data_IF_160910436790
#
_entry.id   IF_160910436790
#
_cell.length_a   1.000
_cell.length_b   1.000
_cell.length_c   1.000
_cell.angle_alpha   90.00
_cell.angle_beta   90.00
_cell.angle_gamma   90.00
#
_symmetry.space_group_name_H-M   'P 1'
#
loop_
_entity.id
_entity.type
_entity.pdbx_description
1 polymer ?
#
# COMPACT_ATOMS: atom_id res chain seq x y z
N UNK A 1 22.44 6.23 -38.56
CA UNK A 1 22.96 5.64 -36.93
C UNK A 1 22.56 6.87 -35.84
N UNK A 2 21.65 7.48 -35.43
CA UNK A 2 20.25 6.81 -34.72
C UNK A 2 20.63 5.96 -33.47
N UNK A 3 20.46 7.28 -32.55
CA UNK A 3 19.98 7.46 -31.26
C UNK A 3 21.35 7.34 -30.24
N UNK A 4 21.36 7.55 -28.86
CA UNK A 4 20.53 7.86 -27.86
C UNK A 4 20.96 9.15 -27.24
N UNK A 5 20.01 10.20 -27.35
CA UNK A 5 20.16 11.18 -26.37
C UNK A 5 19.75 10.60 -24.98
N UNK A 6 20.50 10.75 -23.98
CA UNK A 6 19.83 10.16 -22.87
C UNK A 6 19.09 11.02 -22.25
N UNK A 7 17.90 11.89 -22.34
CA UNK A 7 16.71 12.44 -22.12
C UNK A 7 16.51 12.43 -20.66
N UNK A 8 17.78 12.45 -19.63
CA UNK A 8 16.92 13.27 -18.61
C UNK A 8 16.10 14.36 -18.49
N UNK A 9 15.00 13.55 -17.68
CA UNK A 9 13.62 14.29 -17.69
C UNK A 9 13.73 15.75 -16.86
N UNK A 10 13.71 16.44 -16.68
CA UNK A 10 13.41 18.10 -16.33
C UNK A 10 13.26 17.75 -15.28
N UNK A 11 12.37 16.95 -14.34
CA UNK A 11 11.89 16.47 -13.15
C UNK A 11 13.02 15.98 -12.24
N UNK A 12 13.71 15.30 -12.77
CA UNK A 12 14.73 14.24 -12.25
C UNK A 12 15.95 15.37 -11.75
N UNK A 13 16.01 16.87 -11.82
CA UNK A 13 16.82 17.53 -11.97
C UNK A 13 16.47 18.33 -10.38
N UNK A 14 15.33 18.90 -10.94
CA UNK A 14 14.28 19.22 -8.93
C UNK A 14 14.60 18.56 -7.69
N UNK A 15 14.56 17.12 -7.87
CA UNK A 15 14.48 16.16 -6.52
C UNK A 15 16.01 15.80 -6.06
N UNK A 16 17.32 15.76 -6.72
CA UNK A 16 18.61 15.71 -6.12
C UNK A 16 19.57 16.43 -5.46
N UNK A 17 18.73 17.50 -4.43
CA UNK A 17 19.15 18.07 -3.52
C UNK A 17 18.33 18.04 -2.49
N UNK A 18 17.36 17.74 -2.16
CA UNK A 18 16.05 17.93 -0.96
C UNK A 18 14.69 16.07 -1.46
N UNK A 19 15.04 15.49 -2.32
CA UNK A 19 14.01 14.68 -3.00
C UNK A 19 13.81 13.46 -2.41
N UNK A 20 12.30 12.79 -2.08
CA UNK A 20 12.76 11.19 -1.80
C UNK A 20 12.72 11.01 -2.80
N UNK A 21 13.28 9.51 -3.61
CA UNK A 21 13.00 8.73 -4.83
C UNK A 21 11.93 8.33 -4.76
N UNK A 22 10.62 8.14 -5.35
CA UNK A 22 9.35 7.37 -4.55
C UNK A 22 9.67 5.60 -5.89
N UNK A 23 10.01 6.27 -6.62
CA UNK A 23 10.08 5.18 -7.63
C UNK A 23 11.21 4.25 -6.99
N UNK A 24 12.60 4.63 -6.35
CA UNK A 24 13.31 3.55 -5.72
C UNK A 24 12.41 2.95 -4.22
N UNK A 25 11.79 4.56 -4.05
CA UNK A 25 10.54 3.06 -2.73
C UNK A 25 10.01 2.10 -3.58
N UNK A 26 8.91 2.68 -4.51
CA UNK A 26 8.03 1.83 -4.97
C UNK A 26 8.96 0.35 -5.27
N UNK A 27 10.10 0.37 -6.05
CA UNK A 27 11.09 -0.89 -6.38
C UNK A 27 11.22 -1.57 -5.56
N UNK A 28 11.75 -1.16 -3.92
CA UNK A 28 12.29 -1.30 -3.23
C UNK A 28 11.22 -2.93 -2.19
N UNK A 29 9.90 -2.10 -2.10
CA UNK A 29 8.76 -2.29 -1.49
C UNK A 29 8.29 -3.67 -2.58
N UNK A 30 8.28 -3.52 -3.99
CA UNK A 30 7.93 -4.17 -4.86
C UNK A 30 8.90 -5.73 -4.81
N UNK A 31 10.49 -5.41 -4.57
CA UNK A 31 11.34 -6.11 -4.43
C UNK A 31 11.54 -7.00 -2.98
N UNK A 32 11.17 -6.25 -2.12
CA UNK A 32 11.09 -6.92 -1.30
C UNK A 32 10.24 -7.49 -0.23
N UNK A 33 8.85 -7.75 -1.00
CA UNK A 33 7.27 -8.35 -0.97
C UNK A 33 6.68 -8.59 -2.14
N UNK A 34 7.22 -9.45 -3.49
CA UNK A 34 6.77 -9.59 -4.43
C UNK A 34 5.53 -10.60 -4.50
N UNK A 35 4.61 -11.06 -3.50
CA UNK A 35 3.24 -11.36 -3.10
C UNK A 35 2.20 -10.45 -3.54
N UNK A 36 2.84 -9.32 -2.86
CA UNK A 36 1.52 -8.29 -2.23
C UNK A 36 1.36 -7.39 -3.42
N UNK A 37 -0.23 -7.93 -3.31
CA UNK A 37 -0.18 -6.84 -5.02
C UNK A 37 -0.64 -5.47 -4.01
N UNK A 38 -0.33 -4.20 -5.20
CA UNK A 38 -0.64 -3.35 -4.58
C UNK A 38 -1.75 -3.02 -5.71
N UNK A 39 -3.20 -1.69 -4.82
CA UNK A 39 -3.57 -0.79 -5.57
C UNK A 39 -3.43 0.39 -6.06
N UNK A 40 -4.09 0.68 -6.90
CA UNK A 40 -3.94 2.63 -7.40
C UNK A 40 -5.51 3.29 -6.42
N UNK A 41 -5.28 4.22 -5.80
CA UNK A 41 -6.18 5.32 -5.32
C UNK A 41 -7.40 5.06 -6.09
N UNK A 42 -7.32 5.35 -7.61
CA UNK A 42 -8.43 5.28 -8.17
C UNK A 42 -8.98 3.99 -8.63
N UNK A 43 -8.33 2.78 -8.53
CA UNK A 43 -8.82 1.60 -8.52
C UNK A 43 -10.13 1.32 -7.32
N UNK A 44 -9.23 1.95 -6.42
CA UNK A 44 -9.42 1.53 -4.93
C UNK A 44 -10.98 2.32 -4.57
N UNK A 45 -11.03 3.98 -5.39
CA UNK A 45 -12.07 4.16 -5.01
C UNK A 45 -13.41 3.79 -5.92
N UNK A 46 -13.38 3.19 -7.33
CA UNK A 46 -14.35 2.18 -8.10
C UNK A 46 -14.47 0.87 -7.07
N UNK A 47 -13.36 0.47 -7.28
CA UNK A 47 -14.10 -0.61 -5.88
C UNK A 47 -14.97 -0.62 -4.64
N UNK A 48 -14.64 1.01 -4.28
CA UNK A 48 -15.38 1.06 -3.20
C UNK A 48 -16.96 1.43 -3.59
N UNK A 49 -17.25 1.73 -4.60
CA UNK A 49 -18.22 2.13 -5.35
C UNK A 49 -19.08 0.50 -5.73
N UNK A 50 -18.62 -0.43 -5.77
CA UNK A 50 -18.89 -1.44 -5.94
C UNK A 50 -19.92 -2.31 -4.70
N UNK A 51 -20.49 -3.84 -5.34
CA UNK A 51 -21.00 -4.11 -4.25
C UNK A 51 -20.12 -5.04 -3.64
N UNK A 52 -19.03 -5.51 -3.87
CA UNK A 52 -17.90 -6.25 -3.20
C UNK A 52 -16.74 -5.15 -2.93
N UNK A 53 -17.37 -4.26 -2.06
CA UNK A 53 -16.32 -3.15 -0.93
C UNK A 53 -15.69 -3.98 -0.34
N UNK A 54 -14.39 -3.83 -0.45
CA UNK A 54 -13.56 -4.65 0.63
C UNK A 54 -12.81 -4.04 1.79
N UNK A 55 -12.79 -5.07 2.89
CA UNK A 55 -12.67 -4.54 4.60
C UNK A 55 -11.54 -3.03 4.07
N UNK A 56 -11.14 -2.51 5.26
CA UNK A 56 -9.91 -0.95 4.86
C UNK A 56 -9.12 -1.25 6.57
N UNK A 57 -8.40 -1.77 6.62
CA UNK A 57 -6.93 -2.03 7.35
C UNK A 57 -6.25 -1.02 7.37
N UNK A 58 -6.90 0.07 8.60
CA UNK A 58 -5.06 1.30 9.16
C UNK A 58 -4.12 -0.24 9.99
N UNK A 59 -3.01 0.00 8.83
CA UNK A 59 -1.75 -0.92 10.36
C UNK A 59 -0.82 -0.01 10.66
N UNK A 60 -1.42 1.77 11.19
CA UNK A 60 -0.50 2.34 11.69
C UNK A 60 -1.13 2.56 13.27
N UNK A 61 -0.21 3.03 14.12
CA UNK A 61 -0.65 3.07 15.41
C UNK A 61 -2.22 3.65 16.09
N UNK A 62 -2.15 3.18 17.04
CA UNK A 62 -3.37 3.88 17.36
C UNK A 62 -3.90 5.50 17.38
N UNK A 63 -2.44 6.01 17.99
CA UNK A 63 -1.97 7.42 17.76
C UNK A 63 -2.27 8.02 16.44
N UNK A 64 -2.03 7.19 15.56
CA UNK A 64 -2.23 7.91 14.20
C UNK A 64 -3.67 7.76 13.69
N UNK A 65 -4.27 6.97 14.05
CA UNK A 65 -5.91 5.97 13.15
C UNK A 65 -6.45 7.22 13.83
N UNK A 66 -6.46 7.70 15.24
CA UNK A 66 -7.43 9.16 16.04
C UNK A 66 -7.01 9.76 15.45
N UNK A 67 -5.76 10.33 14.55
CA UNK A 67 -6.00 11.45 14.33
C UNK A 67 -6.68 12.09 12.62
N UNK A 68 -6.85 10.64 12.08
CA UNK A 68 -7.76 10.47 10.64
C UNK A 68 -7.36 9.41 10.31
N UNK A 69 -8.35 8.93 9.82
CA UNK A 69 -8.26 7.26 9.00
C UNK A 69 -9.84 7.18 7.98
N UNK A 70 -9.34 6.25 7.20
CA UNK A 70 -10.55 6.17 5.67
C UNK A 70 -12.16 5.75 6.44
N UNK A 71 -12.82 6.60 6.30
CA UNK A 71 -14.46 6.08 6.52
C UNK A 71 -14.82 4.58 6.54
N UNK A 72 -15.12 4.03 7.84
CA UNK A 72 -15.22 2.45 7.83
C UNK A 72 -14.14 1.54 8.12
N UNK A 73 -12.84 2.10 8.44
CA UNK A 73 -11.77 1.66 8.31
C UNK A 73 -11.26 0.74 9.80
N UNK A 74 -10.87 -0.37 10.54
CA UNK A 74 -10.63 -0.79 11.48
C UNK A 74 -9.11 -0.54 11.38
N UNK A 75 -8.73 -0.26 12.75
CA UNK A 75 -7.13 -0.70 13.15
C UNK A 75 -6.50 -1.94 13.71
N UNK A 76 -5.81 -2.72 13.01
CA UNK A 76 -5.23 -3.66 13.45
C UNK A 76 -4.30 -3.44 12.60
N UNK A 77 -3.12 -3.58 13.46
CA UNK A 77 -1.24 -3.77 13.50
C UNK A 77 -0.85 -4.64 12.77
N UNK A 78 -1.24 -5.86 13.36
CA UNK A 78 -0.27 -7.16 12.46
C UNK A 78 -1.09 -8.43 11.71
N UNK A 79 -1.09 -8.70 10.97
CA UNK A 79 -2.08 -9.72 9.92
C UNK A 79 -2.38 -10.92 10.66
N UNK A 80 -1.84 -11.56 11.69
CA UNK A 80 -2.68 -12.23 12.97
C UNK A 80 -3.88 -11.93 12.97
N UNK A 81 -3.90 -10.60 13.93
CA UNK A 81 -5.03 -10.05 14.54
C UNK A 81 -6.17 -9.59 13.33
N UNK A 82 -5.80 -8.93 12.33
CA UNK A 82 -6.37 -8.90 10.73
C UNK A 82 -7.03 -10.66 10.63
N UNK A 83 -6.03 -11.94 10.51
CA UNK A 83 -6.52 -12.92 10.39
C UNK A 83 -8.01 -13.46 11.33
N UNK A 84 -7.69 -12.94 12.62
CA UNK A 84 -8.37 -13.37 13.57
C UNK A 84 -9.56 -12.55 13.73
N UNK A 85 -9.71 -11.35 13.14
CA UNK A 85 -10.82 -11.21 12.94
C UNK A 85 -11.81 -11.18 11.97
N UNK A 86 -11.14 -11.76 10.44
CA UNK A 86 -12.23 -11.36 9.33
C UNK A 86 -11.13 -13.52 9.22
N UNK A 87 -11.94 -13.89 9.19
CA UNK A 87 -11.90 -15.31 9.24
C UNK A 87 -11.72 -15.88 7.53
N UNK A 88 -13.00 -15.18 6.97
CA UNK A 88 -13.44 -15.65 5.77
C UNK A 88 -12.44 -14.83 4.40
N UNK A 89 -11.33 -16.03 4.19
CA UNK A 89 -10.74 -15.74 2.97
C UNK A 89 -10.66 -14.61 1.91
N UNK A 90 -12.61 -15.11 1.45
CA UNK A 90 -12.54 -14.36 0.30
C UNK A 90 -12.95 -13.63 0.25
N UNK A 91 -13.22 -12.67 1.47
CA UNK A 91 -12.89 -11.55 1.31
C UNK A 91 -12.15 -10.21 1.24
N UNK A 92 -12.42 -9.22 0.08
CA UNK A 92 -11.39 -8.61 -0.05
C UNK A 92 -10.93 -7.39 0.89
N UNK A 93 -10.13 -7.39 1.56
CA UNK A 93 -8.72 -6.85 2.41
C UNK A 93 -8.05 -5.47 1.93
N UNK A 94 -8.14 -4.63 2.04
CA UNK A 94 -6.91 -3.41 1.29
C UNK A 94 -6.42 -3.25 2.99
N UNK A 95 -5.25 -3.49 3.15
CA UNK A 95 -4.10 -2.76 4.30
C UNK A 95 -3.36 -1.33 4.27
N UNK A 96 -3.96 -0.34 4.44
CA UNK A 96 -3.14 0.49 4.89
C UNK A 96 -2.53 1.43 5.43
N UNK A 97 -0.81 2.11 5.09
CA UNK A 97 -0.18 3.07 6.46
C UNK A 97 0.02 4.04 5.50
N UNK A 98 0.77 5.04 6.26
CA UNK A 98 0.88 6.67 5.89
C UNK A 98 2.00 6.32 4.62
N UNK A 99 2.89 5.52 4.80
CA UNK A 99 3.72 5.29 3.16
C UNK A 99 3.99 4.23 2.36
N UNK A 100 2.73 3.21 2.77
CA UNK A 100 3.05 2.01 1.36
C UNK A 100 3.96 0.97 2.61
N UNK A 101 5.18 0.73 3.45
CA UNK A 101 5.80 0.25 3.77
C UNK A 101 5.22 -0.69 4.95
N UNK A 102 4.70 -0.22 6.19
CA UNK A 102 4.24 -1.02 7.13
C UNK A 102 3.20 -1.97 6.48
N UNK A 103 2.00 -1.45 5.50
CA UNK A 103 1.04 -2.16 4.95
C UNK A 103 1.44 -3.41 3.71
N UNK A 104 2.84 -2.89 3.45
CA UNK A 104 3.27 -3.98 2.58
C UNK A 104 3.80 -5.22 3.15
N UNK A 105 4.28 -4.81 4.91
CA UNK A 105 4.71 -6.07 5.33
C UNK A 105 3.72 -6.74 5.75
N UNK A 106 2.46 -6.41 6.43
CA UNK A 106 1.53 -6.71 7.09
C UNK A 106 1.02 -7.94 5.95
N UNK A 107 0.67 -6.88 4.78
CA UNK A 107 -0.11 -7.75 3.77
C UNK A 107 0.68 -9.37 3.05
N UNK A 108 2.00 -8.65 3.44
CA UNK A 108 2.75 -10.46 2.84
C UNK A 108 2.67 -11.08 4.39
N UNK A 109 2.22 -11.04 5.32
CA UNK A 109 1.97 -12.01 6.53
C UNK A 109 0.63 -12.53 6.28
N UNK A 110 0.09 -11.48 5.62
CA UNK A 110 -1.85 -12.26 5.60
C UNK A 110 -1.48 -13.08 3.85
N UNK A 111 -1.09 -13.08 3.25
CA UNK A 111 -0.48 -13.80 1.80
C UNK A 111 0.09 -15.10 2.30
N UNK A 112 0.98 -14.89 3.71
CA UNK A 112 1.49 -16.29 3.84
C UNK A 112 0.48 -17.14 4.66
N UNK A 113 -0.58 -16.56 5.13
CA UNK A 113 -1.78 -17.47 6.08
C UNK A 113 -2.98 -17.62 5.05
N UNK A 114 -2.78 -17.44 3.98
CA UNK A 114 -3.47 -17.43 2.62
C UNK A 114 -4.82 -17.11 3.10
#
# INVERSE_FOLDING_TARGET
MLKRALGYSLSSFFFGLFGVDWEAVDDKIAKQYPAVSSISTDELVQKVQSASRPIFIDVREPAKFAVSHLSAAENLETGVDIAARFPDKQKPIVVYCSLVYRSAAVAAELELMG
#
